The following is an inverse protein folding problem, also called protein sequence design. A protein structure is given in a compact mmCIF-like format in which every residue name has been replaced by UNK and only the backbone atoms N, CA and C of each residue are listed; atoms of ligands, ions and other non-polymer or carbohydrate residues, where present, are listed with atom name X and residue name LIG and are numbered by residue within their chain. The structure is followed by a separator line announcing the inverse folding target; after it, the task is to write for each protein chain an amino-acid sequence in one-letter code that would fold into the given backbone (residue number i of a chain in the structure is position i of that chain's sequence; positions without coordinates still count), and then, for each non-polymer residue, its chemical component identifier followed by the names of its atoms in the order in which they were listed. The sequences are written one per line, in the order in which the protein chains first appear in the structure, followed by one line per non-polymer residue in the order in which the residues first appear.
data_IF_821041301616
#
_entry.id   IF_821041301616
#
_cell.length_a   1.000
_cell.length_b   1.000
_cell.length_c   1.000
_cell.angle_alpha   90.00
_cell.angle_beta   90.00
_cell.angle_gamma   90.00
#
_symmetry.space_group_name_H-M   'P 1'
#
loop_
_entity.id
_entity.type
_entity.pdbx_description
1 polymer ?
#
# COMPACT_ATOMS: atom_id res chain seq x y z
N UNK A 1 -6.17 -15.08 -3.33
CA UNK A 1 -6.27 -14.46 -4.56
C UNK A 1 -7.54 -15.17 -5.44
N UNK A 2 -8.39 -14.84 -6.12
CA UNK A 2 -9.03 -15.44 -7.18
C UNK A 2 -9.88 -14.64 -8.13
N UNK A 3 -10.06 -15.23 -9.12
CA UNK A 3 -11.10 -14.45 -10.72
C UNK A 3 -12.16 -14.20 -10.80
N UNK A 4 -13.00 -13.76 -10.48
CA UNK A 4 -14.24 -12.99 -10.16
C UNK A 4 -14.69 -12.38 -11.71
N UNK A 5 -16.32 -13.12 -11.85
CA UNK A 5 -17.01 -12.05 -13.13
C UNK A 5 -17.56 -10.65 -12.98
N UNK A 6 -16.41 -9.86 -13.92
CA UNK A 6 -17.08 -8.35 -13.13
C UNK A 6 -18.63 -8.00 -13.28
N UNK A 7 -19.72 -9.06 -14.19
CA UNK A 7 -20.74 -8.70 -14.13
C UNK A 7 -21.47 -9.16 -13.24
N UNK A 8 -21.51 -9.37 -11.97
CA UNK A 8 -21.76 -10.02 -10.49
C UNK A 8 -21.29 -8.90 -9.79
N UNK A 9 -20.90 -8.08 -10.17
CA UNK A 9 -20.16 -6.82 -9.22
C UNK A 9 -20.71 -5.69 -9.81
N UNK A 10 -21.00 -4.47 -9.02
CA UNK A 10 -21.50 -2.71 -9.68
C UNK A 10 -20.63 -2.65 -10.33
N UNK A 11 -19.46 -2.94 -10.61
CA UNK A 11 -18.09 -2.89 -11.47
C UNK A 11 -18.41 -2.78 -12.98
N UNK A 12 -19.20 -3.42 -13.60
CA UNK A 12 -19.53 -4.03 -14.44
C UNK A 12 -19.09 -3.54 -15.54
N UNK A 13 -20.05 -2.07 -16.04
CA UNK A 13 -19.83 -1.44 -16.68
C UNK A 13 -18.38 -0.88 -17.03
N UNK A 14 -18.09 -0.27 -15.85
CA UNK A 14 -16.68 0.58 -15.53
C UNK A 14 -15.73 -0.21 -16.15
N UNK A 15 -15.23 -1.89 -15.50
CA UNK A 15 -14.73 -2.65 -16.16
C UNK A 15 -14.66 -2.78 -17.59
N UNK A 16 -15.81 -2.62 -18.05
CA UNK A 16 -15.76 -3.02 -19.41
C UNK A 16 -15.37 -1.85 -20.46
N UNK A 17 -15.73 -0.80 -19.97
CA UNK A 17 -15.10 0.71 -21.04
C UNK A 17 -13.68 0.92 -20.25
N UNK A 18 -13.43 0.98 -19.33
CA UNK A 18 -11.85 1.07 -18.79
C UNK A 18 -10.85 0.22 -19.34
N UNK A 19 -11.22 -1.30 -19.26
CA UNK A 19 -10.42 -2.31 -19.57
C UNK A 19 -9.99 -1.83 -21.46
N UNK A 20 -11.01 -1.24 -22.38
CA UNK A 20 -10.44 -0.84 -23.21
C UNK A 20 -9.97 0.53 -23.84
N UNK A 21 -9.80 1.44 -22.69
CA UNK A 21 -9.15 2.79 -22.54
C UNK A 21 -7.55 2.80 -23.01
N UNK A 22 -7.33 3.53 -23.13
CA UNK A 22 -5.42 3.37 -23.32
C UNK A 22 -4.71 3.96 -22.09
N UNK A 23 -5.35 4.38 -21.70
CA UNK A 23 -4.86 5.12 -20.29
C UNK A 23 -5.87 5.14 -19.43
N UNK A 24 -6.23 4.04 -18.55
CA UNK A 24 -7.93 4.01 -17.67
C UNK A 24 -7.33 4.35 -15.94
N UNK A 25 -6.17 5.28 -16.27
CA UNK A 25 -5.61 6.13 -14.41
C UNK A 25 -6.23 7.26 -14.33
N UNK A 26 -6.34 7.96 -13.21
CA UNK A 26 -7.22 9.41 -13.10
C UNK A 26 -5.89 9.79 -11.96
N UNK A 27 -5.51 10.85 -11.68
CA UNK A 27 -4.68 11.29 -10.80
C UNK A 27 -5.37 12.41 -10.11
N UNK A 28 -4.99 12.84 -8.41
CA UNK A 28 -5.73 13.35 -7.56
C UNK A 28 -4.74 14.13 -6.97
N UNK A 29 -4.86 15.20 -6.32
CA UNK A 29 -3.97 16.13 -5.46
C UNK A 29 -4.40 16.28 -4.52
N UNK A 30 -4.46 16.18 -3.41
CA UNK A 30 -5.28 16.73 -2.13
C UNK A 30 -3.97 16.72 -0.77
N UNK A 31 -3.62 18.30 -0.57
CA UNK A 31 -2.73 18.51 0.49
C UNK A 31 -3.69 17.61 2.10
N UNK A 32 -3.22 17.05 2.78
CA UNK A 32 -3.60 16.53 3.92
C UNK A 32 -2.91 17.71 5.32
N UNK A 33 -3.42 17.61 6.43
CA UNK A 33 -2.98 18.00 7.51
C UNK A 33 -2.66 17.35 8.49
N UNK A 34 -1.57 16.87 8.87
CA UNK A 34 -0.99 15.87 9.21
C UNK A 34 -0.10 16.35 10.68
N UNK A 35 -0.66 17.49 10.92
CA UNK A 35 0.19 17.73 12.43
C UNK A 35 -0.27 16.79 13.29
N UNK A 36 -1.26 16.09 13.72
CA UNK A 36 -1.96 15.29 14.69
C UNK A 36 -0.86 14.11 14.74
N UNK A 37 -0.47 13.40 13.57
CA UNK A 37 0.32 12.21 13.28
C UNK A 37 1.77 12.64 13.83
N UNK A 38 2.03 13.56 13.28
CA UNK A 38 3.44 13.98 14.05
C UNK A 38 3.79 14.09 15.11
N UNK A 39 2.62 14.98 16.07
CA UNK A 39 2.52 14.69 17.59
C UNK A 39 2.85 13.37 18.12
N UNK A 40 1.92 12.22 17.50
CA UNK A 40 1.60 10.65 17.65
C UNK A 40 2.94 10.20 17.52
N UNK A 41 3.75 10.39 16.72
CA UNK A 41 4.74 9.88 16.30
C UNK A 41 5.94 10.24 17.17
N UNK A 42 5.83 11.62 17.75
CA UNK A 42 7.41 12.31 18.76
C UNK A 42 6.56 11.63 19.78
N UNK A 43 5.68 11.21 20.49
CA UNK A 43 5.19 10.91 21.28
C UNK A 43 5.37 9.25 22.32
N UNK A 44 4.82 8.64 20.75
CA UNK A 44 5.02 6.83 20.68
C UNK A 44 6.54 6.65 20.43
N UNK A 45 7.30 7.38 19.36
CA UNK A 45 8.16 6.59 18.88
C UNK A 45 8.38 6.19 17.85
N UNK A 46 7.09 5.99 17.48
CA UNK A 46 7.06 5.03 16.22
C UNK A 46 7.57 6.35 15.01
N UNK A 47 8.19 5.52 13.98
CA UNK A 47 8.43 6.57 12.45
C UNK A 47 6.58 7.01 11.84
N UNK A 48 7.30 8.23 11.53
CA UNK A 48 6.33 9.10 11.10
C UNK A 48 5.63 8.53 9.61
N UNK A 49 6.64 7.74 8.74
CA UNK A 49 6.36 6.88 7.56
C UNK A 49 5.62 6.03 7.88
N UNK A 50 5.74 5.08 8.63
CA UNK A 50 5.04 3.86 9.00
C UNK A 50 3.81 4.25 9.79
N UNK A 51 3.26 5.07 10.58
CA UNK A 51 2.05 5.53 10.95
C UNK A 51 0.68 6.03 9.76
N UNK A 52 1.99 7.22 8.90
CA UNK A 52 1.22 6.89 7.83
C UNK A 52 0.90 5.82 6.36
N UNK A 53 1.47 5.08 6.51
CA UNK A 53 1.10 3.52 5.85
C UNK A 53 0.15 3.17 6.42
N UNK A 54 0.05 2.88 7.83
CA UNK A 54 -0.51 2.05 8.62
C UNK A 54 -2.44 3.23 8.49
N UNK A 55 -2.28 4.31 8.35
CA UNK A 55 -3.80 5.25 8.47
C UNK A 55 -3.74 4.92 6.38
N UNK A 56 -3.39 4.45 5.56
CA UNK A 56 -3.73 4.54 4.13
C UNK A 56 -3.77 2.92 4.04
N UNK A 57 -3.30 1.98 4.61
CA UNK A 57 -3.99 0.85 4.88
C UNK A 57 -5.38 0.46 5.68
N UNK A 58 -5.11 1.64 6.57
CA UNK A 58 -6.68 1.98 7.67
C UNK A 58 -8.23 2.30 6.66
N UNK A 59 -7.80 3.21 6.22
CA UNK A 59 -8.56 3.88 5.09
C UNK A 59 -8.90 2.88 4.02
N UNK A 60 -8.13 2.21 3.41
CA UNK A 60 -8.30 1.24 2.48
C UNK A 60 -8.92 0.09 2.48
N UNK A 61 -8.35 -0.69 3.49
CA UNK A 61 -9.15 -1.76 3.96
C UNK A 61 -10.78 -1.78 4.18
N UNK A 62 -11.62 -0.48 4.26
CA UNK A 62 -12.84 0.02 4.41
C UNK A 62 -13.89 -0.23 3.22
N UNK A 63 -12.90 0.11 1.95
CA UNK A 63 -12.79 0.39 1.17
C UNK A 63 -12.88 -0.68 -0.36
N UNK A 64 -14.19 -1.99 -0.04
CA UNK A 64 -14.35 -3.18 -1.29
C UNK A 64 -13.45 -2.95 -2.51
N UNK A 65 -13.79 -1.93 -3.11
CA UNK A 65 -13.09 -1.93 -4.84
C UNK A 65 -11.71 -1.91 -4.36
N UNK A 66 -10.88 -1.58 -3.40
CA UNK A 66 -9.37 -2.00 -3.17
C UNK A 66 -8.85 -3.15 -2.24
N UNK A 67 -9.72 -4.34 -3.07
CA UNK A 67 -9.86 -5.47 -2.69
C UNK A 67 -9.73 -6.49 -4.32
N UNK A 68 -10.17 -5.18 -5.85
CA UNK A 68 -10.22 -5.67 -6.82
C UNK A 68 -9.28 -5.28 -7.90
N UNK A 69 -8.62 -6.03 -8.56
CA UNK A 69 -7.86 -5.48 -9.57
C UNK A 69 -7.73 -5.78 -10.61
N UNK A 70 -8.38 -5.32 -12.22
CA UNK A 70 -8.11 -5.94 -13.40
C UNK A 70 -6.18 -6.26 -13.58
N UNK A 71 -6.35 -7.59 -14.37
CA UNK A 71 -5.02 -8.37 -14.19
C UNK A 71 -5.19 -8.84 -15.79
N UNK A 72 -4.64 -8.67 -16.70
CA UNK A 72 -4.56 -9.15 -18.26
C UNK A 72 -6.04 -8.54 -18.46
N UNK A 73 -7.18 -9.64 -18.96
CA UNK A 73 -8.31 -9.29 -19.26
C UNK A 73 -9.09 -9.96 -18.03
N UNK A 74 -8.75 -10.04 -17.04
CA UNK A 74 -9.62 -10.20 -16.08
C UNK A 74 -9.83 -9.68 -14.32
N UNK A 75 -10.42 -9.88 -14.14
CA UNK A 75 -10.68 -8.90 -12.61
C UNK A 75 -10.27 -10.06 -11.69
N UNK A 76 -9.36 -9.45 -10.60
CA UNK A 76 -8.98 -10.36 -9.79
C UNK A 76 -9.34 -9.79 -7.99
N UNK A 77 -10.07 -10.20 -7.50
CA UNK A 77 -10.22 -10.43 -6.05
C UNK A 77 -8.97 -10.97 -5.34
N UNK A 78 -8.56 -9.76 -4.07
CA UNK A 78 -8.02 -10.47 -3.02
C UNK A 78 -8.70 -10.62 -1.77
N UNK A 79 -7.97 -11.36 -0.66
CA UNK A 79 -8.64 -11.42 0.23
C UNK A 79 -8.16 -10.56 1.81
N UNK A 80 -6.91 -10.20 1.09
CA UNK A 80 -6.48 -8.86 2.61
C UNK A 80 -5.80 -7.63 1.31
N UNK A 81 -5.16 -6.80 2.60
CA UNK A 81 -4.36 -5.84 1.49
C UNK A 81 -2.65 -5.42 2.41
N UNK A 82 -2.11 -5.20 1.31
CA UNK A 82 -0.63 -5.08 1.73
C UNK A 82 -0.39 -3.31 1.51
N UNK A 83 0.09 -2.44 2.74
CA UNK A 83 0.61 -1.73 2.01
C UNK A 83 2.43 -1.13 1.61
N UNK A 84 2.56 -0.64 0.61
CA UNK A 84 3.99 -0.73 0.36
C UNK A 84 4.21 0.81 0.36
N UNK A 85 5.92 0.52 0.81
CA UNK A 85 6.88 1.52 1.14
C UNK A 85 8.24 1.13 0.71
N UNK A 86 8.08 2.31 -0.05
CA UNK A 86 9.84 2.28 -0.39
C UNK A 86 10.78 2.40 0.82
N UNK A 87 12.37 1.53 0.75
CA UNK A 87 12.99 1.52 1.56
C UNK A 87 14.76 2.05 0.95
N UNK A 88 15.12 2.44 1.41
CA UNK A 88 16.85 2.81 1.24
C UNK A 88 17.51 1.59 1.72
N UNK A 89 18.14 1.01 0.73
CA UNK A 89 19.18 -0.21 1.02
C UNK A 89 20.42 0.17 1.45
N UNK A 90 21.22 -0.93 2.12
CA UNK A 90 22.23 -0.29 2.09
C UNK A 90 23.70 -0.05 0.86
N UNK A 91 22.68 -0.07 -0.67
CA UNK A 91 23.51 -0.04 -1.55
C UNK A 91 23.51 1.56 -1.56
N UNK A 92 22.34 2.21 -1.11
CA UNK A 92 22.33 3.41 -1.32
C UNK A 92 21.62 3.41 -2.56
N UNK A 93 20.37 2.66 -2.93
CA UNK A 93 19.60 2.38 -3.81
C UNK A 93 17.75 1.63 -3.21
N UNK A 94 17.28 2.10 -3.84
CA UNK A 94 15.65 1.99 -3.37
C UNK A 94 15.59 0.41 -3.77
N UNK A 95 14.34 -0.01 -2.60
CA UNK A 95 14.11 -1.64 -3.07
C UNK A 95 12.65 -1.20 -2.53
N UNK A 96 11.53 -2.40 -2.58
CA UNK A 96 10.38 -2.22 -2.31
C UNK A 96 10.04 -3.00 -1.27
N UNK A 97 9.16 -2.46 -0.44
CA UNK A 97 8.63 -3.21 0.83
C UNK A 97 7.10 -3.51 0.92
N UNK A 98 6.41 -4.66 0.51
CA UNK A 98 5.12 -4.84 0.81
C UNK A 98 5.22 -4.76 2.49
N UNK A 99 4.32 -4.29 3.46
CA UNK A 99 4.03 -4.71 4.73
C UNK A 99 2.24 -5.04 4.65
N UNK A 100 1.84 -6.23 5.66
CA UNK A 100 0.65 -7.27 5.19
C UNK A 100 0.14 -6.12 6.32
N UNK A 101 -1.18 -5.77 5.75
CA UNK A 101 -2.11 -4.88 6.65
C UNK A 101 -3.06 -5.37 7.88
N UNK A 102 -2.59 -4.53 8.82
CA UNK A 102 -3.57 -5.31 10.29
C UNK A 102 -3.98 -4.12 10.85
N UNK A 103 -4.64 -4.08 11.27
CA UNK A 103 -5.70 -3.09 12.53
C UNK A 103 -4.81 -2.96 13.33
N UNK A 104 -4.32 -3.98 13.63
CA UNK A 104 -3.52 -3.78 15.36
C UNK A 104 -2.10 -3.06 14.92
N UNK A 105 -2.38 -1.77 15.28
CA UNK A 105 -1.03 -0.84 14.75
C UNK A 105 0.16 -1.45 15.50
N UNK A 106 -0.08 -1.95 16.67
CA UNK A 106 1.78 -2.65 17.34
C UNK A 106 2.00 -3.63 16.29
N UNK A 107 1.18 -4.74 15.74
CA UNK A 107 1.46 -5.84 14.35
C UNK A 107 1.68 -4.82 13.72
N UNK A 108 1.43 -3.62 13.03
CA UNK A 108 1.60 -3.72 11.89
C UNK A 108 2.75 -3.29 12.04
N UNK A 109 3.36 -2.12 13.17
CA UNK A 109 4.39 -0.87 13.15
C UNK A 109 5.80 -2.25 13.91
N UNK A 110 5.51 -3.59 14.25
CA UNK A 110 6.33 -4.42 14.21
C UNK A 110 6.99 -5.06 13.05
N UNK A 111 5.65 -5.52 12.23
CA UNK A 111 5.65 -5.69 10.73
C UNK A 111 6.85 -5.31 10.36
N UNK A 112 6.25 -3.71 9.96
CA UNK A 112 7.19 -2.46 9.06
C UNK A 112 8.54 -2.47 9.10
N UNK A 113 8.60 -2.63 10.88
CA UNK A 113 10.28 -2.06 11.24
C UNK A 113 11.04 -3.48 10.53
N UNK A 114 10.45 -4.78 10.68
CA UNK A 114 11.38 -5.89 11.11
C UNK A 114 11.24 -6.29 9.45
N UNK A 115 10.14 -5.94 8.18
CA UNK A 115 10.68 -6.14 7.10
C UNK A 115 11.29 -4.79 6.11
N UNK A 116 11.42 -3.83 6.25
CA UNK A 116 11.85 -2.78 6.38
C UNK A 116 13.59 -2.89 6.48
N UNK A 117 13.72 -3.46 7.45
CA UNK A 117 14.80 -3.73 8.21
C UNK A 117 15.70 -4.75 7.27
N UNK A 118 14.92 -6.25 6.84
CA UNK A 118 15.22 -7.10 5.99
C UNK A 118 15.47 -6.57 4.36
N UNK A 119 14.87 -6.06 4.28
CA UNK A 119 14.72 -5.10 2.71
C UNK A 119 16.11 -4.56 2.75
N UNK A 120 15.92 -3.73 3.78
CA UNK A 120 17.56 -2.98 3.90
C UNK A 120 18.92 -3.44 3.58
N UNK A 121 18.60 -4.96 4.26
CA UNK A 121 19.75 -5.71 4.33
C UNK A 121 20.33 -6.18 3.12
N UNK A 122 19.29 -6.75 2.75
CA UNK A 122 18.96 -7.61 1.49
C UNK A 122 19.10 -7.36 -0.08
N UNK A 123 19.06 -5.84 0.02
CA UNK A 123 18.39 -4.93 -1.04
C UNK A 123 17.57 -5.51 -2.10
N UNK A 124 16.42 -6.50 -1.68
CA UNK A 124 15.85 -7.55 -2.74
C UNK A 124 14.45 -6.81 -2.13
N UNK A 125 13.73 -6.54 -2.96
CA UNK A 125 12.35 -6.59 -2.80
C UNK A 125 11.38 -7.42 -2.17
N UNK A 126 10.55 -7.23 -1.21
CA UNK A 126 9.64 -7.98 -0.56
C UNK A 126 8.02 -7.36 -0.80
N UNK A 127 8.04 -8.58 -2.39
CA UNK A 127 6.34 -8.36 -2.80
C UNK A 127 5.12 -9.35 -2.30
N UNK A 128 4.23 -9.00 -2.30
CA UNK A 128 2.82 -10.07 -1.55
C UNK A 128 1.79 -9.82 -2.58
N UNK A 129 2.50 -10.76 -3.64
CA UNK A 129 1.66 -11.11 -4.68
C UNK A 129 0.45 -12.22 -4.24
N UNK A 130 -0.18 -12.12 -3.76
CA UNK A 130 -1.32 -12.77 -2.98
C UNK A 130 -2.50 -11.98 -2.13
N UNK A 131 -1.79 -10.26 -1.89
CA UNK A 131 -2.64 -9.39 -1.43
C UNK A 131 -2.54 -8.12 -2.56
N UNK A 132 -3.60 -7.44 -2.22
CA UNK A 132 -4.18 -6.28 -2.88
C UNK A 132 -3.13 -4.96 -2.08
N UNK A 133 -2.34 -4.81 -2.92
CA UNK A 133 -1.06 -3.84 -2.64
C UNK A 133 -1.43 -2.34 -2.64
N UNK A 134 -1.40 -1.30 -2.04
CA UNK A 134 -1.38 0.16 -2.04
C UNK A 134 -0.46 0.76 -2.05
N UNK A 135 0.26 0.98 -3.86
CA UNK A 135 1.53 1.65 -3.50
C UNK A 135 1.26 3.15 -2.39
N UNK A 136 2.60 3.17 -1.90
CA UNK A 136 3.01 4.44 -1.13
C UNK A 136 4.19 4.05 -1.88
N UNK A 137 4.37 6.21 -1.69
CA UNK A 137 5.94 6.37 -2.54
C UNK A 137 6.27 7.31 -1.24
N UNK A 138 7.13 7.06 -0.47
CA UNK A 138 7.84 8.20 0.49
C UNK A 138 9.68 8.44 -0.14
N UNK A 139 10.39 9.66 0.07
CA UNK A 139 11.37 10.15 -0.08
C UNK A 139 12.29 9.25 0.99
N UNK A 140 13.00 8.18 0.99
CA UNK A 140 13.82 8.01 1.91
C UNK A 140 15.02 8.68 2.35
N UNK A 141 15.34 9.03 3.43
CA UNK A 141 16.28 10.21 4.20
C UNK A 141 15.67 11.43 3.80
N UNK A 142 14.24 11.46 4.32
CA UNK A 142 13.63 13.02 4.54
C UNK A 142 13.55 13.12 5.62
N UNK A 143 12.32 14.04 5.95
CA UNK A 143 12.02 14.52 6.78
C UNK A 143 10.27 13.36 7.21
N UNK A 144 10.20 12.76 6.26
CA UNK A 144 8.81 11.60 6.34
C UNK A 144 9.73 10.49 6.85
N UNK A 145 10.95 9.94 6.13
CA UNK A 145 11.25 8.68 6.85
C UNK A 145 11.36 8.61 8.42
#
# INVERSE_FOLDING_TARGET
MREINPKETTRAYAFELWMKAPMPMVTFFKTLDVSRLVKISKKSGMKFNMLMCWCIGKAASGIKEFYMLPVGDKLMQYDAIAVNTIVMNKDNEVSSCDVPFSDDLQLFNEDYLKLTTEVAQSCENHDLTESMVIGTSALAQYEID
#
